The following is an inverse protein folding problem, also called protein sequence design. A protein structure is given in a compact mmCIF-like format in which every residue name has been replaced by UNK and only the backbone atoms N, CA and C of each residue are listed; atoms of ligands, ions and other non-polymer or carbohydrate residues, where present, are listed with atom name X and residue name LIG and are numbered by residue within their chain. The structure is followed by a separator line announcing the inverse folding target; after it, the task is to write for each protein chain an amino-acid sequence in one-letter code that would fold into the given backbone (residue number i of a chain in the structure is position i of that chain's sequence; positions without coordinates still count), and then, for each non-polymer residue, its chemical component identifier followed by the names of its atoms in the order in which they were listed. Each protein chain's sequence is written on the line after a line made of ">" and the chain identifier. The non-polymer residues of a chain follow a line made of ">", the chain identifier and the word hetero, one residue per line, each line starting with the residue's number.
data_IF_306637267120
#
_entry.id   IF_306637267120
#
_cell.length_a   1.000
_cell.length_b   1.000
_cell.length_c   1.000
_cell.angle_alpha   90.00
_cell.angle_beta   90.00
_cell.angle_gamma   90.00
#
_symmetry.space_group_name_H-M   'P 1'
#
loop_
_entity.id
_entity.type
_entity.pdbx_description
1 polymer ?
#
# COMPACT_ATOMS: atom_id res chain seq x y z
N UNK A 1 -19.80 -3.49 -27.53
CA UNK A 1 -20.47 -4.29 -25.80
C UNK A 1 -20.96 -2.72 -25.19
N UNK A 2 -22.03 -2.59 -24.67
CA UNK A 2 -22.56 -1.36 -24.16
C UNK A 2 -22.36 -1.87 -22.53
N UNK A 3 -21.24 -0.94 -21.99
CA UNK A 3 -21.48 -0.99 -20.28
C UNK A 3 -22.06 -0.35 -19.82
N UNK A 4 -23.07 -1.11 -18.92
CA UNK A 4 -24.18 -0.57 -18.01
C UNK A 4 -23.54 -0.40 -16.45
N UNK A 5 -23.35 0.42 -16.38
CA UNK A 5 -23.06 0.86 -15.10
C UNK A 5 -24.40 1.73 -14.06
N UNK A 6 -24.82 1.13 -13.60
CA UNK A 6 -25.67 2.01 -12.86
C UNK A 6 -25.70 2.70 -11.34
N UNK A 7 -25.68 3.63 -11.79
CA UNK A 7 -25.76 4.68 -10.56
C UNK A 7 -26.65 4.75 -9.59
N UNK A 8 -26.48 4.21 -8.26
CA UNK A 8 -27.41 4.37 -7.27
C UNK A 8 -27.16 4.57 -5.99
N UNK A 9 -27.70 6.46 -5.43
CA UNK A 9 -26.87 7.37 -4.71
C UNK A 9 -25.88 7.79 -4.09
N UNK A 10 -25.29 8.33 -6.02
CA UNK A 10 -24.19 8.70 -5.62
C UNK A 10 -22.83 7.83 -5.69
N UNK A 11 -22.89 6.52 -5.70
CA UNK A 11 -22.19 5.24 -5.46
C UNK A 11 -22.04 4.84 -7.07
N UNK A 12 -21.04 4.70 -7.11
CA UNK A 12 -20.93 3.65 -8.76
C UNK A 12 -20.21 2.25 -8.05
N UNK A 13 -21.75 1.47 -7.86
CA UNK A 13 -21.58 -0.14 -7.70
C UNK A 13 -20.71 -0.64 -9.22
N UNK A 14 -19.80 -0.65 -9.33
CA UNK A 14 -19.39 -1.61 -10.07
C UNK A 14 -19.78 -3.07 -9.60
N UNK A 15 -20.21 -4.02 -10.74
CA UNK A 15 -20.66 -4.89 -10.69
C UNK A 15 -19.09 -5.46 -10.64
N UNK A 16 -18.87 -6.26 -10.32
CA UNK A 16 -17.16 -6.60 -9.94
C UNK A 16 -17.30 -7.98 -11.30
N UNK A 17 -16.57 -7.31 -12.56
CA UNK A 17 -16.53 -7.99 -13.72
C UNK A 17 -15.09 -8.97 -13.14
N UNK A 18 -15.83 -9.91 -12.71
CA UNK A 18 -14.55 -10.88 -12.64
C UNK A 18 -14.15 -11.32 -13.99
N UNK A 19 -12.96 -10.97 -14.61
CA UNK A 19 -12.47 -11.47 -15.60
C UNK A 19 -12.33 -12.79 -16.32
N UNK A 20 -12.58 -13.47 -17.27
CA UNK A 20 -12.46 -14.08 -17.28
C UNK A 20 -11.16 -15.55 -16.99
N UNK A 21 -10.62 -14.77 -16.16
CA UNK A 21 -9.19 -15.34 -15.99
C UNK A 21 -10.01 -15.89 -14.42
N UNK A 22 -10.56 -15.02 -13.95
CA UNK A 22 -10.85 -14.92 -12.36
C UNK A 22 -12.34 -16.54 -12.52
N UNK A 23 -12.45 -16.14 -13.65
CA UNK A 23 -13.82 -17.23 -13.21
C UNK A 23 -13.76 -18.08 -13.63
N UNK A 24 -12.54 -18.95 -14.61
CA UNK A 24 -11.38 -20.17 -14.75
C UNK A 24 -11.07 -19.95 -13.38
N UNK A 25 -10.00 -19.64 -12.63
CA UNK A 25 -9.77 -20.28 -11.53
C UNK A 25 -10.35 -20.60 -10.97
N UNK A 26 -11.75 -19.87 -10.49
CA UNK A 26 -12.53 -20.53 -9.60
C UNK A 26 -13.46 -22.14 -9.88
N UNK A 27 -13.56 -22.16 -11.35
CA UNK A 27 -14.30 -23.20 -11.81
C UNK A 27 -13.16 -24.20 -11.95
N UNK A 28 -11.98 -24.19 -11.99
CA UNK A 28 -10.42 -25.00 -11.65
C UNK A 28 -10.83 -25.63 -10.26
N UNK A 29 -10.73 -24.49 -9.16
CA UNK A 29 -10.29 -25.05 -7.85
C UNK A 29 -12.02 -25.74 -7.48
N UNK A 30 -12.72 -25.39 -8.08
CA UNK A 30 -14.06 -25.98 -7.75
C UNK A 30 -14.29 -27.85 -8.16
N UNK A 31 -13.90 -27.72 -9.43
CA UNK A 31 -13.73 -29.11 -9.91
C UNK A 31 -12.50 -29.70 -9.39
N UNK A 32 -11.47 -29.52 -8.71
CA UNK A 32 -10.31 -30.41 -8.36
C UNK A 32 -10.77 -31.09 -7.23
N UNK A 33 -11.46 -30.33 -6.15
CA UNK A 33 -12.24 -30.98 -5.23
C UNK A 33 -13.11 -32.00 -5.24
N UNK A 34 -14.01 -31.54 -6.41
CA UNK A 34 -14.88 -32.47 -6.51
C UNK A 34 -14.47 -33.82 -7.26
N UNK A 35 -13.81 -33.52 -8.08
CA UNK A 35 -12.95 -35.01 -8.50
C UNK A 35 -11.82 -35.80 -7.94
N UNK A 36 -11.54 -35.00 -6.37
CA UNK A 36 -11.01 -35.39 -5.33
C UNK A 36 -11.76 -36.27 -4.54
N UNK A 37 -12.86 -35.59 -4.06
CA UNK A 37 -13.56 -36.12 -3.89
C UNK A 37 -14.56 -37.93 -4.45
N UNK A 38 -14.87 -37.90 -5.55
CA UNK A 38 -15.54 -38.49 -6.74
C UNK A 38 -14.50 -39.35 -6.78
N UNK A 39 -13.26 -39.23 -6.45
CA UNK A 39 -12.16 -40.42 -6.84
C UNK A 39 -12.19 -40.82 -5.44
N UNK A 40 -12.07 -40.55 -4.30
CA UNK A 40 -12.10 -41.33 -3.16
C UNK A 40 -13.16 -41.98 -2.92
N UNK A 41 -14.38 -41.62 -3.60
CA UNK A 41 -15.39 -42.72 -2.77
C UNK A 41 -15.50 -43.94 -4.41
N UNK A 42 -14.95 -43.59 -5.46
CA UNK A 42 -14.62 -44.89 -6.54
C UNK A 42 -13.26 -45.65 -5.54
N UNK A 43 -12.34 -45.11 -5.40
CA UNK A 43 -11.61 -46.14 -4.77
C UNK A 43 -12.09 -47.03 -3.38
N UNK A 44 -12.65 -46.07 -2.39
CA UNK A 44 -13.37 -46.75 -1.28
C UNK A 44 -14.81 -47.81 -2.08
N UNK A 45 -15.19 -47.47 -2.79
CA UNK A 45 -16.30 -48.58 -3.69
C UNK A 45 -15.75 -49.97 -4.42
N UNK A 46 -14.24 -49.69 -4.78
CA UNK A 46 -13.17 -50.65 -5.55
C UNK A 46 -12.72 -51.27 -4.39
N UNK A 47 -12.36 -50.89 -3.21
CA UNK A 47 -11.69 -51.60 -2.30
C UNK A 47 -12.45 -52.28 -1.58
N UNK A 48 -13.94 -52.06 -1.54
CA UNK A 48 -15.28 -53.37 -0.51
C UNK A 48 -15.27 -54.30 -1.88
N UNK A 49 -15.07 -54.02 -3.09
CA UNK A 49 -15.26 -55.43 -4.36
C UNK A 49 -14.21 -56.06 -4.65
N UNK A 50 -13.18 -55.86 -4.39
CA UNK A 50 -11.88 -56.17 -4.80
C UNK A 50 -11.59 -57.14 -4.01
N UNK A 51 -10.49 -58.48 -4.50
CA UNK A 51 -10.37 -60.05 -4.44
C UNK A 51 -9.13 -59.15 -3.47
N UNK A 52 -8.85 -59.86 -2.42
CA UNK A 52 -7.74 -59.76 -1.49
C UNK A 52 -5.89 -60.04 -2.01
N UNK A 53 -6.07 -61.23 -2.67
CA UNK A 53 -4.86 -61.49 -3.59
C UNK A 53 -4.60 -60.88 -4.81
N UNK A 54 -5.13 -60.18 -5.02
CA UNK A 54 -4.44 -59.16 -6.16
C UNK A 54 -4.56 -57.50 -5.89
N UNK A 55 -3.88 -56.72 -5.37
CA UNK A 55 -3.80 -55.08 -5.31
C UNK A 55 -3.13 -54.50 -6.62
N UNK A 56 -3.95 -53.90 -7.25
CA UNK A 56 -4.12 -53.73 -8.39
C UNK A 56 -3.16 -52.06 -8.24
N UNK A 57 -2.32 -51.88 -9.35
CA UNK A 57 -2.20 -50.37 -9.82
C UNK A 57 -2.66 -48.88 -9.33
N UNK A 58 -3.93 -49.26 -8.36
CA UNK A 58 -4.40 -48.11 -7.66
C UNK A 58 -3.17 -47.29 -6.90
N UNK A 59 -2.35 -47.71 -6.33
CA UNK A 59 -1.32 -47.51 -5.13
C UNK A 59 -0.34 -46.48 -5.52
N UNK A 60 -0.16 -46.53 -6.79
CA UNK A 60 0.97 -45.62 -7.66
C UNK A 60 -0.23 -44.17 -7.75
N UNK A 61 -1.30 -44.23 -8.24
CA UNK A 61 -2.30 -43.38 -8.47
C UNK A 61 -2.76 -42.35 -7.17
N UNK A 62 -3.11 -43.20 -5.83
CA UNK A 62 -2.99 -42.70 -4.81
C UNK A 62 -1.89 -41.96 -4.23
N UNK A 63 -0.74 -42.09 -4.36
CA UNK A 63 0.53 -41.94 -3.95
C UNK A 63 0.76 -40.12 -4.88
N UNK A 64 0.38 -40.19 -6.22
CA UNK A 64 0.45 -39.31 -7.37
C UNK A 64 -0.40 -37.81 -5.90
N UNK A 65 -1.69 -38.45 -5.75
CA UNK A 65 -3.08 -37.50 -5.70
C UNK A 65 -2.59 -37.27 -3.91
N UNK A 66 -1.84 -37.97 -3.17
CA UNK A 66 -1.28 -37.69 -1.67
C UNK A 66 -0.18 -36.43 -1.85
N UNK A 67 0.67 -36.68 -3.01
CA UNK A 67 1.50 -35.30 -3.41
C UNK A 67 1.11 -34.61 -3.63
N UNK A 68 -0.16 -34.39 -4.68
CA UNK A 68 -0.90 -32.85 -5.48
C UNK A 68 -1.72 -32.16 -3.78
N UNK A 69 -2.10 -33.62 -2.97
CA UNK A 69 -3.26 -32.41 -1.76
C UNK A 69 -1.98 -32.09 -1.23
N UNK A 70 -0.45 -32.99 -0.95
CA UNK A 70 0.25 -32.23 0.33
C UNK A 70 0.76 -30.62 -0.60
N UNK A 71 1.20 -30.45 -1.96
CA UNK A 71 1.42 -29.93 -2.71
C UNK A 71 0.52 -28.34 -2.50
N UNK A 72 -1.34 -28.78 -2.75
CA UNK A 72 -2.13 -27.70 -2.35
C UNK A 72 -2.29 -27.39 -0.86
N UNK A 73 -1.82 -28.06 -0.05
CA UNK A 73 -1.94 -27.91 1.36
C UNK A 73 -0.79 -26.49 1.72
N UNK A 74 1.02 -27.28 0.63
CA UNK A 74 1.46 -25.95 1.12
C UNK A 74 1.23 -24.73 0.55
N UNK A 75 1.12 -24.52 -0.68
CA UNK A 75 0.35 -23.64 -1.26
C UNK A 75 -0.60 -22.72 -0.52
N UNK A 76 -1.67 -23.56 0.12
CA UNK A 76 -2.83 -22.46 0.89
C UNK A 76 -1.88 -22.38 2.22
N UNK A 77 -1.19 -23.04 2.67
CA UNK A 77 -0.31 -22.40 3.95
C UNK A 77 0.94 -21.38 3.39
N UNK A 78 1.64 -21.22 2.38
CA UNK A 78 1.66 -20.12 1.60
C UNK A 78 0.87 -19.14 1.66
N UNK A 79 -0.37 -19.30 1.14
CA UNK A 79 -1.20 -18.00 1.12
C UNK A 79 -1.93 -17.61 2.15
N UNK A 80 -1.44 -18.36 3.23
CA UNK A 80 -2.29 -17.61 4.68
C UNK A 80 -1.11 -17.23 5.35
N UNK A 81 0.18 -17.48 5.30
CA UNK A 81 1.45 -16.64 5.94
C UNK A 81 1.39 -15.35 5.05
N UNK A 82 1.32 -15.21 3.77
CA UNK A 82 1.20 -14.00 3.03
C UNK A 82 0.42 -12.80 3.73
N UNK A 83 -0.98 -13.41 3.61
CA UNK A 83 -2.06 -12.81 4.37
C UNK A 83 -1.83 -12.60 5.25
N UNK A 84 -1.57 -13.32 6.48
CA UNK A 84 -1.08 -13.05 7.87
C UNK A 84 0.41 -11.71 7.77
N UNK A 85 1.51 -11.95 6.83
CA UNK A 85 1.95 -11.01 7.08
C UNK A 85 1.72 -9.95 6.08
N UNK A 86 0.90 -10.14 5.37
CA UNK A 86 0.07 -8.22 4.38
C UNK A 86 -1.06 -7.40 5.61
N UNK A 87 -1.63 -8.34 6.53
CA UNK A 87 -2.04 -7.97 7.19
C UNK A 87 -1.48 -7.34 8.33
N UNK A 88 -0.28 -7.05 8.88
CA UNK A 88 0.46 -6.51 9.45
C UNK A 88 1.31 -5.15 8.70
N UNK A 89 1.26 -5.45 7.72
CA UNK A 89 1.29 -4.29 7.00
C UNK A 89 -0.01 -3.04 7.01
N UNK A 90 -1.37 -3.19 7.30
CA UNK A 90 -2.53 -2.41 7.54
C UNK A 90 -1.63 -1.22 8.12
N UNK A 91 -2.44 -0.14 7.80
CA UNK A 91 -2.49 1.55 8.45
C UNK A 91 -0.39 1.87 7.88
N UNK A 92 0.71 1.14 7.94
CA UNK A 92 1.64 1.37 7.99
C UNK A 92 2.43 2.01 6.39
N UNK A 93 3.01 2.45 6.27
CA UNK A 93 3.67 3.41 4.75
C UNK A 93 4.32 2.68 3.96
N UNK A 94 4.45 2.19 3.09
CA UNK A 94 4.87 0.65 2.65
C UNK A 94 5.59 1.91 1.16
N UNK A 95 6.71 1.27 0.51
CA UNK A 95 7.01 1.70 -1.01
C UNK A 95 7.06 0.44 -1.80
N UNK A 96 5.57 0.10 -2.89
CA UNK A 96 5.68 -0.91 -3.51
C UNK A 96 6.49 -0.34 -5.13
N UNK A 97 6.68 -0.80 -5.94
CA UNK A 97 7.93 -1.09 -6.88
C UNK A 97 7.24 -1.93 -8.03
N UNK A 98 6.83 -1.59 -9.11
CA UNK A 98 6.52 -2.20 -10.29
C UNK A 98 6.98 -2.39 -11.68
N UNK A 99 6.91 -3.10 -12.46
CA UNK A 99 8.14 -2.97 -13.60
C UNK A 99 6.79 -3.16 -14.76
N UNK A 100 6.95 -2.28 -15.72
CA UNK A 100 5.78 -2.70 -16.49
C UNK A 100 6.90 -3.59 -17.95
N UNK A 101 6.19 -4.79 -17.80
CA UNK A 101 6.70 -5.70 -18.81
C UNK A 101 7.14 -5.35 -20.18
N UNK A 102 6.42 -4.11 -20.99
CA UNK A 102 6.80 -3.91 -22.30
C UNK A 102 7.42 -2.40 -22.37
N UNK A 103 7.49 -2.19 -21.07
CA UNK A 103 8.54 -0.41 -21.73
C UNK A 103 10.29 -0.58 -20.54
N UNK A 104 9.76 -1.52 -19.37
CA UNK A 104 11.04 -1.94 -18.72
C UNK A 104 11.15 -0.88 -17.64
N UNK A 105 9.90 0.51 -17.38
CA UNK A 105 9.74 1.53 -17.01
C UNK A 105 9.53 0.91 -15.36
N UNK A 106 10.36 1.20 -14.54
CA UNK A 106 10.14 0.85 -13.09
C UNK A 106 9.73 1.87 -12.75
N UNK A 107 8.51 1.84 -11.46
CA UNK A 107 7.30 2.83 -11.29
C UNK A 107 7.43 2.74 -9.66
N UNK A 108 7.42 3.38 -8.49
CA UNK A 108 7.60 3.33 -7.44
C UNK A 108 6.76 4.17 -6.93
N UNK A 109 5.99 3.66 -5.74
CA UNK A 109 4.29 4.09 -5.52
C UNK A 109 4.62 4.20 -3.63
N UNK A 110 4.45 5.19 -2.82
CA UNK A 110 4.61 5.68 -1.46
C UNK A 110 3.39 5.56 -1.15
N UNK A 111 3.01 4.97 -0.12
CA UNK A 111 1.74 5.31 0.68
C UNK A 111 1.39 4.28 2.05
N UNK A 112 0.41 4.98 2.63
CA UNK A 112 -0.60 4.08 3.42
C UNK A 112 -0.92 2.48 3.23
N UNK A 113 -0.86 1.46 3.78
CA UNK A 113 -1.77 0.31 3.30
C UNK A 113 -3.23 0.51 3.95
N UNK A 114 -3.95 0.99 2.85
CA UNK A 114 -5.64 0.98 3.46
C UNK A 114 -6.26 -0.14 3.63
N UNK A 115 -5.93 -1.30 2.59
CA UNK A 115 -6.73 -2.64 3.51
C UNK A 115 -5.84 -3.92 2.43
N UNK A 116 -5.90 -5.05 2.93
CA UNK A 116 -5.36 -5.96 1.90
C UNK A 116 -6.22 -6.89 1.01
N UNK A 117 -6.36 -7.55 0.13
CA UNK A 117 -7.47 -8.49 -0.38
C UNK A 117 -6.48 -9.81 -1.11
N UNK A 118 -7.14 -10.69 -1.33
CA UNK A 118 -7.08 -12.08 -1.96
C UNK A 118 -7.41 -12.16 -2.91
N UNK A 119 -6.59 -12.87 -4.11
CA UNK A 119 -7.42 -13.49 -5.28
C UNK A 119 -6.58 -14.59 -6.05
N UNK A 120 -7.40 -15.55 -5.68
CA UNK A 120 -6.47 -16.89 -5.71
C UNK A 120 -5.29 -17.43 -4.57
N UNK A 121 -4.26 -17.75 -5.24
CA UNK A 121 -3.02 -17.54 -4.04
C UNK A 121 -2.37 -16.48 -4.17
N UNK A 122 -2.58 -15.28 -4.68
CA UNK A 122 -1.89 -13.90 -4.78
C UNK A 122 -2.49 -12.86 -3.75
N UNK A 123 -1.74 -12.30 -2.87
CA UNK A 123 -2.02 -11.05 -2.02
C UNK A 123 -1.96 -9.75 -2.32
N UNK A 124 -2.70 -8.99 -2.58
CA UNK A 124 -2.65 -7.44 -2.78
C UNK A 124 -2.63 -6.73 -1.05
N UNK A 125 -2.16 -5.63 -1.84
CA UNK A 125 -2.23 -4.09 -0.52
C UNK A 125 -2.56 -3.10 -1.54
N UNK A 126 -3.40 -2.64 -1.07
CA UNK A 126 -4.10 -1.15 -1.69
C UNK A 126 -3.51 0.24 -1.06
N UNK A 127 -2.40 0.58 -2.04
CA UNK A 127 -2.05 1.77 -1.40
C UNK A 127 -2.35 2.98 -2.49
N UNK A 128 -2.55 4.11 -1.47
CA UNK A 128 -3.82 5.57 -2.74
C UNK A 128 -4.70 5.05 -3.75
N UNK A 129 -5.47 4.02 -3.37
CA UNK A 129 -6.54 3.36 -4.25
C UNK A 129 -6.11 2.35 -5.41
N UNK A 130 -4.69 2.32 -5.46
CA UNK A 130 -4.37 0.95 -6.46
C UNK A 130 -3.52 -0.08 -5.98
N UNK A 131 -3.75 -1.25 -6.47
CA UNK A 131 -3.28 -2.44 -5.98
C UNK A 131 -2.27 -2.79 -6.68
N UNK A 132 -1.16 -3.36 -5.33
CA UNK A 132 -0.24 -3.79 -5.47
C UNK A 132 0.05 -5.45 -4.92
N UNK A 133 0.77 -6.28 -5.50
CA UNK A 133 1.25 -7.96 -5.09
C UNK A 133 2.04 -7.48 -4.19
N UNK A 134 2.02 -8.31 -2.79
CA UNK A 134 2.47 -8.65 -1.29
C UNK A 134 4.17 -8.44 -1.98
N UNK A 135 4.32 -9.02 -3.23
CA UNK A 135 5.90 -9.15 -3.46
C UNK A 135 6.38 -8.16 -4.45
N UNK A 136 5.79 -7.17 -4.78
CA UNK A 136 6.00 -5.93 -5.16
C UNK A 136 6.48 -4.88 -4.22
N UNK A 137 6.23 -5.16 -2.84
CA UNK A 137 6.49 -4.33 -1.62
C UNK A 137 8.25 -4.05 -1.37
N UNK A 138 9.18 -3.34 -1.93
CA UNK A 138 10.05 -2.85 -1.25
C UNK A 138 10.34 -2.69 -0.26
N UNK A 139 9.77 -1.77 0.65
CA UNK A 139 10.15 -0.71 1.69
C UNK A 139 9.02 -0.79 2.69
N UNK A 140 9.20 -1.20 4.04
CA UNK A 140 8.43 -0.69 4.77
C UNK A 140 9.10 0.44 5.90
N UNK A 141 7.82 1.40 6.27
CA UNK A 141 8.75 2.77 6.71
C UNK A 141 8.24 2.60 7.93
N UNK A 142 8.82 3.04 9.00
CA UNK A 142 8.24 3.21 10.92
C UNK A 142 7.79 4.30 10.75
N UNK A 143 7.00 4.45 11.60
CA UNK A 143 5.51 5.26 11.74
C UNK A 143 6.21 6.53 11.80
N UNK A 144 7.04 6.43 12.92
CA UNK A 144 7.73 7.73 13.64
C UNK A 144 8.60 8.51 11.77
N UNK A 145 9.32 7.68 11.73
CA UNK A 145 9.91 8.28 10.25
C UNK A 145 8.81 8.74 9.69
N UNK A 146 8.24 7.85 9.30
CA UNK A 146 7.07 8.17 8.43
C UNK A 146 6.50 9.20 8.57
N UNK A 147 6.09 9.57 9.60
CA UNK A 147 5.44 10.99 10.28
C UNK A 147 6.42 12.32 9.72
N UNK A 148 7.39 11.96 10.80
CA UNK A 148 8.24 12.96 10.63
C UNK A 148 9.15 13.80 9.35
N UNK A 149 8.92 12.89 8.28
CA UNK A 149 9.57 13.00 6.75
C UNK A 149 8.25 13.48 6.05
N UNK A 150 6.90 13.02 6.62
CA UNK A 150 5.94 13.51 5.82
C UNK A 150 6.16 15.20 5.80
N UNK A 151 6.11 15.43 7.65
CA UNK A 151 5.76 16.63 8.29
C UNK A 151 6.84 17.64 7.68
N UNK A 152 7.72 17.29 7.90
CA UNK A 152 9.31 17.91 7.17
C UNK A 152 9.38 18.43 5.48
N UNK A 153 8.79 17.47 4.84
CA UNK A 153 8.38 17.43 3.22
C UNK A 153 7.66 18.17 2.81
N UNK A 154 6.43 18.20 3.35
CA UNK A 154 5.58 19.35 3.58
C UNK A 154 6.17 20.69 3.94
N UNK A 155 6.40 21.11 5.05
CA UNK A 155 6.86 22.45 5.53
C UNK A 155 8.08 22.65 4.49
N UNK A 156 9.04 22.09 4.23
CA UNK A 156 10.19 22.40 2.83
C UNK A 156 9.32 22.97 1.94
N UNK A 157 8.25 22.06 1.34
CA UNK A 157 7.45 22.54 0.23
C UNK A 157 6.48 23.65 0.04
N UNK A 158 6.15 24.34 1.28
CA UNK A 158 5.55 25.73 1.54
C UNK A 158 6.53 26.71 1.77
N UNK A 159 7.59 26.25 2.19
CA UNK A 159 8.98 27.17 2.40
C UNK A 159 9.36 27.50 1.29
N UNK A 160 9.65 26.72 0.25
CA UNK A 160 10.09 26.88 -1.03
C UNK A 160 9.68 27.71 -2.21
N UNK A 161 8.08 28.32 -1.83
CA UNK A 161 7.12 29.28 -2.13
C UNK A 161 7.13 30.59 -1.69
N UNK A 162 7.86 30.71 -0.75
CA UNK A 162 7.86 31.52 0.03
C UNK A 162 8.93 32.54 -0.83
N UNK A 163 8.90 34.50 -0.79
CA UNK A 163 10.31 34.77 -1.28
C UNK A 163 11.85 34.81 -0.55
N UNK A 164 12.80 34.74 -1.05
CA UNK A 164 13.69 35.32 -0.03
C UNK A 164 13.67 36.53 0.95
N UNK A 165 14.35 36.61 2.22
CA UNK A 165 13.88 38.10 3.11
C UNK A 165 14.37 38.92 2.29
N UNK A 166 15.65 39.44 1.43
CA UNK A 166 15.47 40.57 0.93
C UNK A 166 14.79 41.20 0.14
N UNK A 167 13.68 40.37 -0.46
CA UNK A 167 12.34 40.60 -1.11
C UNK A 167 11.36 41.29 -0.40
N UNK A 168 11.38 41.30 1.05
CA UNK A 168 10.19 41.27 1.89
C UNK A 168 11.08 43.40 2.28
N UNK A 169 10.17 44.02 2.26
CA UNK A 169 10.03 45.69 2.19
C UNK A 169 9.08 46.02 2.85
N UNK A 170 9.18 47.48 3.08
CA UNK A 170 7.84 48.24 4.31
C UNK A 170 6.84 47.84 3.64
N UNK A 171 6.76 48.01 1.88
CA UNK A 171 5.55 48.13 0.77
C UNK A 171 4.71 46.71 0.69
N UNK A 172 5.48 45.47 1.23
CA UNK A 172 5.28 44.19 0.85
C UNK A 172 4.69 43.06 1.51
N UNK A 173 5.56 43.61 3.15
CA UNK A 173 5.59 42.70 3.95
C UNK A 173 4.06 42.40 4.57
N UNK A 174 3.16 42.88 4.48
CA UNK A 174 1.88 42.53 4.96
C UNK A 174 0.97 41.46 3.54
N UNK A 175 1.62 41.13 2.73
CA UNK A 175 1.40 40.11 1.28
C UNK A 175 1.71 39.03 2.07
N UNK A 176 2.58 38.75 2.75
CA UNK A 176 3.53 37.41 3.25
C UNK A 176 3.30 37.12 4.64
N UNK A 177 3.12 38.41 5.59
CA UNK A 177 3.35 38.10 7.04
C UNK A 177 2.23 36.90 7.32
N UNK A 178 1.16 36.59 7.50
CA UNK A 178 0.42 35.47 8.02
C UNK A 178 1.58 34.29 7.25
N UNK A 179 1.84 34.38 6.32
CA UNK A 179 2.53 32.80 5.50
C UNK A 179 3.80 32.34 6.35
N UNK A 180 4.58 33.65 6.45
CA UNK A 180 5.79 33.22 7.36
C UNK A 180 5.50 33.01 8.42
N UNK A 181 4.81 33.49 9.63
CA UNK A 181 3.86 33.65 10.65
C UNK A 181 3.56 32.13 10.97
N UNK A 182 3.01 32.00 10.22
CA UNK A 182 2.64 30.34 10.12
C UNK A 182 3.83 29.43 9.51
N UNK A 183 4.58 29.65 8.96
CA UNK A 183 5.77 28.59 8.69
C UNK A 183 6.83 28.50 10.23
N UNK A 184 6.90 29.85 11.03
CA UNK A 184 7.67 30.34 11.90
C UNK A 184 6.84 29.36 12.83
N UNK A 185 5.56 29.15 13.08
CA UNK A 185 4.84 28.83 14.07
C UNK A 185 5.11 27.19 14.09
N UNK A 186 5.06 26.90 13.06
CA UNK A 186 4.71 25.36 12.56
C UNK A 186 6.10 24.86 12.97
N UNK A 187 7.37 25.16 12.51
CA UNK A 187 8.90 24.64 13.00
C UNK A 187 9.12 24.78 14.27
N UNK A 188 8.73 26.09 15.06
CA UNK A 188 8.65 26.11 16.31
C UNK A 188 7.86 24.79 16.75
N UNK A 189 6.87 24.42 16.75
CA UNK A 189 5.98 23.71 17.49
C UNK A 189 6.53 21.70 17.06
N UNK A 190 7.64 21.56 15.75
CA UNK A 190 8.08 20.37 15.47
C UNK A 190 8.67 20.09 16.73
N UNK A 191 8.83 18.72 16.75
CA UNK A 191 10.08 17.90 17.69
C UNK A 191 11.18 17.73 16.38
N UNK A 192 12.52 18.06 17.18
CA UNK A 192 13.75 17.65 17.04
C UNK A 192 13.90 16.31 15.95
N UNK A 193 13.12 15.68 16.11
CA UNK A 193 13.03 14.54 14.95
C UNK A 193 12.84 14.61 13.91
N UNK A 194 11.85 15.71 13.62
CA UNK A 194 11.31 16.34 12.42
C UNK A 194 12.11 17.35 11.81
N UNK A 195 12.35 17.59 12.65
CA UNK A 195 13.63 19.21 12.35
C UNK A 195 14.55 18.98 11.49
N UNK A 196 15.40 17.55 12.17
CA UNK A 196 16.32 16.49 11.63
C UNK A 196 16.29 16.64 9.99
N UNK A 197 15.00 16.47 9.53
CA UNK A 197 14.93 16.36 8.17
C UNK A 197 15.12 17.48 7.40
N UNK A 198 14.46 18.78 7.77
CA UNK A 198 14.94 19.93 7.58
C UNK A 198 15.76 20.28 6.87
N UNK A 199 16.34 20.69 5.65
CA UNK A 199 17.33 21.65 5.41
C UNK A 199 18.07 22.52 6.31
N UNK A 200 19.29 22.79 6.04
CA UNK A 200 19.85 23.83 6.75
C UNK A 200 19.99 24.91 6.22
N UNK A 201 19.66 25.08 4.62
CA UNK A 201 19.02 25.87 3.67
C UNK A 201 17.76 26.60 3.98
N UNK A 202 16.80 25.79 3.72
CA UNK A 202 15.29 26.12 4.75
C UNK A 202 15.38 26.65 6.01
N UNK A 203 16.16 26.05 6.65
CA UNK A 203 16.00 26.78 8.49
C UNK A 203 16.83 27.92 8.46
N UNK A 204 17.99 28.38 7.58
CA UNK A 204 18.53 29.35 7.64
C UNK A 204 17.69 30.70 6.33
N UNK A 205 16.51 30.21 5.67
CA UNK A 205 16.09 31.16 5.11
C UNK A 205 15.08 31.28 5.73
N UNK A 206 14.09 30.55 6.76
CA UNK A 206 13.09 31.16 8.11
C UNK A 206 13.99 32.13 8.74
N UNK A 207 15.16 31.67 8.67
CA UNK A 207 15.51 32.72 10.14
C UNK A 207 15.81 33.95 9.78
N UNK A 208 16.60 34.21 8.47
CA UNK A 208 16.21 35.32 7.41
C UNK A 208 15.44 36.08 7.29
N UNK A 209 13.92 35.47 7.41
CA UNK A 209 13.05 36.07 6.87
C UNK A 209 12.65 36.48 8.31
N UNK A 210 12.22 36.08 9.34
CA UNK A 210 12.10 36.18 10.91
C UNK A 210 12.96 37.63 11.43
N UNK A 211 14.33 37.28 10.79
CA UNK A 211 15.15 38.46 11.25
C UNK A 211 14.85 39.60 10.16
N UNK A 212 14.16 39.56 9.34
CA UNK A 212 13.45 40.66 7.89
C UNK A 212 12.37 41.35 8.57
N UNK A 213 11.55 40.71 9.10
CA UNK A 213 10.11 41.14 9.63
C UNK A 213 10.28 41.99 11.05
N UNK A 214 11.37 41.51 12.14
CA UNK A 214 12.02 41.95 12.63
C UNK A 214 12.53 43.78 12.71
N UNK A 215 13.36 43.95 11.93
CA UNK A 215 14.01 44.76 11.00
C UNK A 215 12.79 46.04 10.32
N UNK A 216 11.22 45.48 10.06
CA UNK A 216 10.61 45.84 9.26
C UNK A 216 9.83 46.74 10.65
N UNK A 217 9.70 45.79 12.14
CA UNK A 217 9.10 46.35 13.61
C UNK A 217 8.00 45.44 13.34
N UNK A 218 7.86 44.26 12.77
CA UNK A 218 7.22 43.54 13.08
C UNK A 218 7.84 42.11 13.72
N UNK A 219 6.97 42.07 14.90
CA UNK A 219 7.44 40.53 15.72
C UNK A 219 6.48 39.44 15.07
N UNK A 220 6.93 38.46 14.59
CA UNK A 220 6.34 36.84 14.05
C UNK A 220 6.14 36.08 15.40
N UNK A 221 4.89 35.90 16.25
CA UNK A 221 4.81 35.67 17.23
C UNK A 221 4.45 33.72 16.68
N UNK A 222 5.80 33.02 17.53
CA UNK A 222 5.00 31.68 17.21
C UNK A 222 4.07 30.84 17.72
N UNK A 223 2.43 31.52 18.03
CA UNK A 223 2.05 31.34 18.55
C UNK A 223 0.52 31.70 17.82
N UNK A 224 -0.33 30.63 17.15
CA UNK A 224 -1.56 31.06 16.78
C UNK A 224 -2.47 31.50 17.77
N UNK A 225 -2.94 32.92 17.24
CA UNK A 225 -4.11 33.57 17.87
C UNK A 225 -5.12 32.36 17.57
N UNK A 226 -5.69 32.17 19.25
CA UNK A 226 -6.88 31.08 18.65
C UNK A 226 -8.35 31.75 18.70
#
# INVERSE_FOLDING_TARGET
>A
MAVDASITNGTITNAAYKTAAEQKAEAETVNNDLDKQAFLKLLVAQMKYQDPMQPTENTEYVSQLAQFSSLEAMNNMGTSVDLQRANSLIGKVVTASTSDSVTGVTTEETGSVQYVSQSGSKVYLTINGNQYELDDIQKVWDDTYASAYNISTAWSNQMANLPNASFITSSNKDAYQTQVASMYASYMAMDDYSKSFISEADSTKLGELVAQYRTLGVELDGSEES
#
